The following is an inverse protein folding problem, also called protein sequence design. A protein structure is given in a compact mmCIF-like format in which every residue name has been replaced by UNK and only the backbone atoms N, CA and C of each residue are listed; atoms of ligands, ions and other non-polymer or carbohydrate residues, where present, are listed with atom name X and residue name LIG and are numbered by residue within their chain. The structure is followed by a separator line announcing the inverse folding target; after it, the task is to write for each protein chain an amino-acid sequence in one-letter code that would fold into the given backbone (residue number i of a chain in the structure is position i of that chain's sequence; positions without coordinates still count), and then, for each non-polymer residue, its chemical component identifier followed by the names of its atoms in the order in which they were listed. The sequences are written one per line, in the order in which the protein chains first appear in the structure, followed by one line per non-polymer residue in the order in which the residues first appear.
data_IF_573796746991
#
_entry.id   IF_573796746991
#
_cell.length_a   1.000
_cell.length_b   1.000
_cell.length_c   1.000
_cell.angle_alpha   90.00
_cell.angle_beta   90.00
_cell.angle_gamma   90.00
#
_symmetry.space_group_name_H-M   'P 1'
#
loop_
_entity.id
_entity.type
_entity.pdbx_description
1 polymer ?
#
# COMPACT_ATOMS: atom_id res chain seq x y z
N UNK A 1 -3.96 -6.44 7.44
CA UNK A 1 -3.35 -5.57 6.37
C UNK A 1 -4.16 -4.42 6.94
N UNK A 2 -5.03 -4.28 7.01
CA UNK A 2 -5.59 -2.90 7.27
C UNK A 2 -6.31 -2.63 8.89
N UNK A 3 -5.47 -3.40 9.97
CA UNK A 3 -5.42 -2.95 10.92
C UNK A 3 -5.91 -1.63 11.57
N UNK A 4 -5.20 -0.68 10.85
CA UNK A 4 -5.50 0.87 11.51
C UNK A 4 -7.11 1.55 10.87
N UNK A 5 -7.30 1.27 10.29
CA UNK A 5 -8.36 1.24 9.98
C UNK A 5 -9.72 0.61 10.72
N UNK A 6 -9.51 -0.58 12.08
CA UNK A 6 -10.52 -0.71 12.47
C UNK A 6 -11.30 0.15 13.71
N UNK A 7 -11.07 1.58 13.81
CA UNK A 7 -11.63 2.22 14.18
C UNK A 7 -12.22 3.83 13.26
N UNK A 8 -12.56 3.04 12.01
CA UNK A 8 -13.18 3.61 10.22
C UNK A 8 -14.11 3.21 10.26
N UNK A 9 -14.59 1.53 10.90
CA UNK A 9 -15.07 0.84 10.00
C UNK A 9 -16.69 0.63 10.13
N UNK A 10 -17.26 1.76 11.16
CA UNK A 10 -19.07 2.44 10.52
C UNK A 10 -18.71 3.34 9.07
N UNK A 11 -17.58 4.24 9.16
CA UNK A 11 -17.52 5.48 8.18
C UNK A 11 -17.40 4.24 7.05
N UNK A 12 -15.88 3.35 6.30
CA UNK A 12 -16.09 2.49 5.59
C UNK A 12 -17.20 1.91 5.11
N UNK A 13 -18.38 1.66 6.17
CA UNK A 13 -19.33 0.55 5.77
C UNK A 13 -20.82 1.83 5.25
N UNK A 14 -20.46 3.08 5.66
CA UNK A 14 -21.57 4.00 5.65
C UNK A 14 -21.29 4.96 3.81
N UNK A 15 -19.22 4.33 3.61
CA UNK A 15 -19.23 4.85 2.06
C UNK A 15 -19.36 3.20 1.36
N UNK A 16 -19.58 2.31 1.42
CA UNK A 16 -19.45 1.31 0.75
C UNK A 16 -17.77 1.14 0.75
N UNK A 17 -16.74 1.90 1.27
CA UNK A 17 -15.60 1.04 1.02
C UNK A 17 -15.37 -0.38 1.61
N UNK A 18 -16.04 -0.63 2.41
CA UNK A 18 -15.79 -2.44 3.23
C UNK A 18 -16.10 -2.50 2.05
N UNK A 19 -17.03 -3.19 1.20
CA UNK A 19 -16.87 -4.33 0.18
C UNK A 19 -15.72 -4.24 -1.01
N UNK A 20 -14.80 -3.35 -0.93
CA UNK A 20 -13.99 -3.14 -1.95
C UNK A 20 -13.40 -4.42 -1.72
N UNK A 21 -12.70 -4.95 -2.62
CA UNK A 21 -12.10 -6.34 -2.72
C UNK A 21 -10.68 -5.88 -3.78
N UNK A 22 -9.45 -6.27 -2.32
CA UNK A 22 -8.04 -5.89 -3.00
C UNK A 22 -7.60 -7.23 -3.22
N UNK A 23 -7.08 -7.30 -4.17
CA UNK A 23 -6.40 -8.35 -4.46
C UNK A 23 -4.55 -8.42 -3.65
N UNK A 24 -4.29 -9.99 -3.77
CA UNK A 24 -3.07 -9.83 -3.42
C UNK A 24 -2.48 -11.36 -3.92
N UNK A 25 -0.79 -10.87 -4.36
CA UNK A 25 -0.17 -11.46 -5.25
C UNK A 25 1.25 -12.05 -3.82
N UNK A 26 1.63 -13.22 -4.88
CA UNK A 26 2.75 -13.41 -4.06
C UNK A 26 4.16 -12.94 -5.05
N UNK A 27 5.54 -12.86 -4.39
CA UNK A 27 6.58 -12.81 -5.15
C UNK A 27 7.15 -13.81 -5.46
N UNK A 28 7.82 -13.79 -6.77
CA UNK A 28 8.18 -14.71 -7.62
C UNK A 28 9.18 -16.11 -6.72
N UNK A 29 9.26 -15.61 -5.77
CA UNK A 29 9.99 -17.00 -4.99
C UNK A 29 9.38 -17.66 -3.66
N UNK A 30 8.20 -17.05 -3.66
CA UNK A 30 7.07 -17.27 -2.77
C UNK A 30 7.14 -16.92 -0.95
N UNK A 31 8.67 -15.71 -1.49
CA UNK A 31 8.99 -14.95 -0.02
C UNK A 31 8.18 -13.77 0.62
N UNK A 32 7.92 -13.26 -0.25
CA UNK A 32 6.55 -11.96 0.16
C UNK A 32 5.22 -12.07 -0.10
N UNK A 33 4.30 -11.47 0.02
CA UNK A 33 3.43 -11.50 0.05
C UNK A 33 3.23 -9.61 -0.42
N UNK A 34 2.00 -9.24 -1.64
CA UNK A 34 1.80 -7.47 -1.83
C UNK A 34 0.44 -7.70 -1.86
N UNK A 35 -0.37 -6.59 -1.24
CA UNK A 35 -1.79 -6.49 -1.40
C UNK A 35 -2.11 -4.58 -1.90
N UNK A 36 -2.91 -4.33 -2.10
CA UNK A 36 -3.67 -2.88 -2.29
C UNK A 36 -3.88 -2.48 -1.17
N UNK A 37 -4.24 -1.13 -0.81
CA UNK A 37 -4.72 -0.88 0.12
C UNK A 37 -5.64 0.97 -0.09
N UNK A 38 -5.89 1.76 0.59
CA UNK A 38 -6.45 3.33 0.47
C UNK A 38 -5.02 4.08 0.90
N UNK A 39 -5.54 5.34 0.11
CA UNK A 39 -4.42 6.73 0.06
C UNK A 39 -3.14 6.36 -0.66
N UNK A 40 -3.72 5.49 -1.78
CA UNK A 40 -2.84 4.78 -2.94
C UNK A 40 -1.68 4.27 -2.51
N UNK A 41 -1.50 3.37 -1.23
CA UNK A 41 -0.96 2.65 -0.81
C UNK A 41 -1.09 1.23 -0.95
N UNK A 42 -0.14 0.74 -1.10
CA UNK A 42 0.37 -0.94 -1.42
C UNK A 42 1.40 -1.07 0.12
N UNK A 43 1.22 -2.69 0.41
CA UNK A 43 2.01 -3.14 1.46
C UNK A 43 2.57 -4.56 1.00
N UNK A 44 3.31 -4.40 1.70
CA UNK A 44 4.84 -5.63 1.07
C UNK A 44 4.55 -6.41 2.56
N UNK A 45 4.83 -7.84 2.73
CA UNK A 45 4.57 -8.62 3.30
C UNK A 45 5.70 -9.66 3.52
N UNK A 46 7.29 -9.45 3.81
CA UNK A 46 7.74 -10.64 4.08
C UNK A 46 7.63 -11.88 5.12
N UNK A 47 7.73 -12.68 4.01
CA UNK A 47 7.13 -14.24 5.17
C UNK A 47 8.83 -14.67 6.40
N UNK A 48 9.42 -14.14 6.13
CA UNK A 48 10.86 -14.94 6.20
C UNK A 48 11.19 -13.79 7.47
N UNK A 49 11.31 -12.67 7.64
CA UNK A 49 11.38 -11.57 8.21
C UNK A 49 10.33 -10.78 9.17
N UNK A 50 9.26 -11.49 8.60
CA UNK A 50 7.89 -11.49 9.41
C UNK A 50 7.51 -9.68 9.63
N UNK A 51 8.16 -9.18 8.06
CA UNK A 51 8.17 -7.61 8.48
C UNK A 51 7.44 -7.02 7.39
N UNK A 52 6.30 -5.76 7.77
CA UNK A 52 5.77 -5.04 6.94
C UNK A 52 6.09 -4.12 6.39
N UNK A 53 5.97 -3.72 5.10
CA UNK A 53 6.42 -2.44 4.88
C UNK A 53 5.29 -1.81 3.86
N UNK A 54 4.79 -0.82 3.95
CA UNK A 54 3.35 0.67 3.24
C UNK A 54 4.42 1.61 2.73
N UNK A 55 3.95 1.31 1.12
CA UNK A 55 4.76 2.30 0.16
C UNK A 55 3.63 3.24 -0.24
N UNK A 56 3.76 4.08 -1.19
CA UNK A 56 2.55 5.27 -1.88
C UNK A 56 3.19 5.20 -3.04
N UNK A 57 2.20 5.19 -4.27
CA UNK A 57 2.30 4.89 -5.34
C UNK A 57 1.59 6.52 -5.90
N UNK A 58 2.40 7.32 -6.39
CA UNK A 58 1.93 9.01 -6.26
C UNK A 58 2.76 9.28 -7.15
N UNK A 59 2.65 9.82 -7.86
CA UNK A 59 3.51 11.11 -9.16
C UNK A 59 4.57 12.05 -8.78
N UNK A 60 3.65 12.46 -7.58
CA UNK A 60 5.23 13.46 -7.13
C UNK A 60 5.98 12.82 -6.25
N UNK A 61 5.45 11.25 -6.01
CA UNK A 61 6.63 10.51 -4.82
C UNK A 61 7.53 9.42 -5.76
N UNK A 62 7.00 8.88 -6.61
CA UNK A 62 7.71 7.86 -8.07
C UNK A 62 8.05 8.65 -8.71
N UNK A 63 8.73 9.17 -8.81
CA UNK A 63 9.45 9.87 -9.67
C UNK A 63 10.35 8.71 -10.18
N UNK A 64 11.28 9.14 -11.55
CA UNK A 64 12.15 8.06 -12.05
C UNK A 64 13.10 8.03 -10.95
N UNK A 65 14.14 6.59 -10.81
CA UNK A 65 14.99 6.57 -9.84
C UNK A 65 15.12 7.12 -8.45
N UNK A 66 13.82 7.21 -7.99
CA UNK A 66 13.44 7.96 -6.91
C UNK A 66 13.15 6.47 -5.82
N UNK A 67 14.01 6.51 -4.85
CA UNK A 67 13.74 5.57 -3.49
C UNK A 67 12.22 6.02 -2.76
N UNK A 68 11.74 5.05 -2.70
CA UNK A 68 10.28 5.11 -1.96
C UNK A 68 10.34 5.18 -0.88
N UNK A 69 9.98 5.67 0.28
CA UNK A 69 10.02 5.86 1.66
C UNK A 69 8.95 5.38 2.70
N UNK A 70 9.27 4.24 3.24
CA UNK A 70 8.04 3.75 3.92
C UNK A 70 7.36 4.68 4.70
N UNK A 71 5.81 4.56 4.79
CA UNK A 71 4.66 5.03 5.59
C UNK A 71 4.05 4.66 6.26
N UNK A 72 3.80 5.15 7.56
CA UNK A 72 3.56 4.54 8.76
C UNK A 72 2.04 5.42 9.04
N UNK A 73 1.30 4.51 9.17
CA UNK A 73 -0.31 5.24 9.66
C UNK A 73 -0.60 4.88 11.32
N UNK A 74 -0.70 6.17 11.75
CA UNK A 74 -1.26 5.99 13.20
C UNK A 74 -2.50 6.68 13.39
N UNK A 75 -3.36 5.73 14.37
CA UNK A 75 -5.06 5.70 14.80
C UNK A 75 -5.35 6.94 16.02
N UNK A 76 -3.85 7.27 16.52
CA UNK A 76 -4.42 8.70 17.38
C UNK A 76 -2.72 8.66 18.45
N UNK A 77 -3.04 10.16 19.07
CA UNK A 77 -1.54 10.36 19.65
C UNK A 77 -0.63 11.65 18.76
N UNK A 78 0.09 12.43 19.62
CA UNK A 78 1.04 13.13 19.03
C UNK A 78 1.75 12.47 17.71
N UNK A 79 1.29 12.87 16.71
CA UNK A 79 2.20 12.66 15.08
C UNK A 79 3.17 13.05 15.48
N UNK A 80 3.78 11.74 14.68
CA UNK A 80 5.81 12.18 14.74
C UNK A 80 5.58 13.02 12.93
N UNK A 81 6.27 14.00 12.52
CA UNK A 81 6.79 14.73 11.73
C UNK A 81 6.28 14.10 10.38
N UNK A 82 6.35 12.60 10.16
CA UNK A 82 6.61 11.48 8.92
C UNK A 82 5.37 10.59 9.42
N UNK A 83 4.35 10.51 10.66
CA UNK A 83 3.01 9.77 10.21
C UNK A 83 2.47 10.54 9.32
N UNK A 84 1.22 9.41 9.21
CA UNK A 84 0.07 9.84 8.25
C UNK A 84 -1.02 9.50 9.22
N UNK A 85 -1.95 10.58 9.89
CA UNK A 85 -2.98 10.23 10.55
C UNK A 85 -4.28 9.27 9.51
N UNK A 86 -4.88 8.55 10.12
CA UNK A 86 -5.74 7.25 9.69
C UNK A 86 -6.94 8.62 9.12
N UNK A 87 -7.33 9.39 9.88
CA UNK A 87 -8.10 10.77 9.59
C UNK A 87 -7.78 11.52 8.24
N UNK A 88 -6.12 11.34 7.71
CA UNK A 88 -6.03 12.07 6.60
C UNK A 88 -6.01 11.06 5.31
N UNK A 89 -6.67 10.23 5.49
CA UNK A 89 -6.64 8.88 5.00
C UNK A 89 -7.71 9.01 3.40
N UNK A 90 -7.47 9.02 2.27
CA UNK A 90 -8.11 9.28 1.42
C UNK A 90 -8.69 7.95 0.12
N UNK A 91 -9.89 7.39 0.85
CA UNK A 91 -10.63 6.64 0.41
C UNK A 91 -10.60 6.46 -0.76
N UNK A 92 -10.79 7.15 -1.74
CA UNK A 92 -11.32 7.04 -3.21
C UNK A 92 -9.68 6.70 -3.81
N UNK A 93 -8.70 6.67 -3.22
CA UNK A 93 -7.21 6.44 -3.89
C UNK A 93 -7.06 5.04 -3.10
N UNK A 94 -7.92 3.98 -4.11
CA UNK A 94 -7.85 2.28 -3.77
C UNK A 94 -6.89 2.20 -4.52
N UNK A 95 -6.19 1.26 -4.35
CA UNK A 95 -4.97 0.38 -5.23
C UNK A 95 -5.83 -1.00 -4.72
N UNK A 96 -6.75 -1.53 -5.77
CA UNK A 96 -7.28 -2.92 -5.65
C UNK A 96 -6.72 -3.88 -6.80
N UNK A 97 -5.99 -3.46 -7.63
CA UNK A 97 -5.39 -4.21 -8.28
C UNK A 97 -3.59 -4.49 -8.55
N UNK A 98 -2.99 -5.25 -8.25
CA UNK A 98 -1.38 -5.31 -8.31
C UNK A 98 -0.90 -6.60 -8.45
N UNK A 99 0.35 -6.71 -9.38
CA UNK A 99 1.17 -7.71 -9.53
C UNK A 99 2.32 -7.96 -9.70
N UNK A 100 2.80 -9.00 -9.40
CA UNK A 100 4.40 -9.17 -9.22
C UNK A 100 5.16 -9.98 -10.45
N UNK A 101 5.76 -9.52 -10.73
CA UNK A 101 6.93 -10.19 -12.06
C UNK A 101 7.01 -11.49 -11.15
N UNK A 102 7.57 -12.97 -12.06
CA UNK A 102 7.03 -14.08 -11.49
C UNK A 102 8.54 -14.41 -11.16
N UNK A 103 9.68 -13.47 -12.08
CA UNK A 103 11.76 -13.93 -11.89
C UNK A 103 12.17 -12.68 -11.40
N UNK A 104 11.41 -11.54 -10.96
CA UNK A 104 12.49 -10.21 -10.93
C UNK A 104 11.76 -9.49 -9.78
N UNK A 105 12.47 -8.85 -8.81
CA UNK A 105 11.70 -8.20 -7.98
C UNK A 105 10.97 -6.67 -9.13
N UNK A 106 10.35 -6.89 -9.94
CA UNK A 106 9.45 -5.77 -10.31
C UNK A 106 8.36 -5.84 -10.12
N UNK A 107 7.38 -4.89 -9.63
CA UNK A 107 5.76 -5.06 -8.83
C UNK A 107 5.35 -3.78 -10.41
N UNK A 108 3.93 -4.01 -10.37
CA UNK A 108 3.31 -3.41 -11.24
C UNK A 108 2.10 -3.04 -9.79
N UNK A 109 1.78 -1.72 -9.66
CA UNK A 109 0.58 -0.90 -8.84
C UNK A 109 -0.02 -0.07 -9.70
N UNK A 110 -1.66 -0.53 -10.13
CA UNK A 110 -2.75 0.19 -10.71
C UNK A 110 -3.01 1.30 -9.60
N UNK A 111 -3.06 2.53 -9.53
CA UNK A 111 -3.59 3.43 -8.40
C UNK A 111 -4.31 4.40 -9.85
N UNK A 112 -5.66 4.54 -9.29
CA UNK A 112 -6.25 5.69 -10.20
C UNK A 112 -6.10 5.39 -11.58
N UNK A 113 -6.16 6.50 -12.31
CA UNK A 113 -5.43 6.91 -13.74
C UNK A 113 -3.94 6.52 -14.13
N UNK A 114 -3.13 5.81 -13.37
CA UNK A 114 -1.81 5.43 -13.53
C UNK A 114 -1.63 3.98 -13.08
N UNK A 115 -0.55 3.76 -13.81
CA UNK A 115 0.07 2.28 -14.08
C UNK A 115 1.56 3.02 -13.42
N UNK A 116 2.10 2.41 -12.28
CA UNK A 116 3.21 2.40 -11.49
C UNK A 116 4.07 1.14 -11.67
N UNK A 117 4.91 1.24 -12.25
CA UNK A 117 6.62 0.32 -12.23
C UNK A 117 7.50 0.26 -11.51
N UNK A 118 7.49 -0.49 -10.09
CA UNK A 118 8.34 -0.78 -9.15
C UNK A 118 9.38 -1.84 -9.28
N UNK A 119 11.24 -1.24 -9.37
CA UNK A 119 12.21 -2.12 -9.31
C UNK A 119 12.80 -2.05 -8.13
N UNK A 120 13.45 -3.11 -7.86
CA UNK A 120 14.18 -2.88 -6.59
C UNK A 120 16.05 -2.29 -7.66
N UNK A 121 16.94 -1.95 -6.88
CA UNK A 121 17.85 -1.60 -7.54
C UNK A 121 19.03 -2.96 -7.41
N UNK A 122 19.42 -3.18 -8.39
CA UNK A 122 19.93 -4.78 -8.65
C UNK A 122 21.68 -4.28 -8.03
#
# INVERSE_FOLDING_TARGET
VHEYLRSKLCSLYENDCIFDKFECCWSGNDSAIMTGSYNNFFRVFDRTTKRDLTLEAARDIAKPKTLLKPRKVCTGGKRKKDEISVDCLDFNKKILHTAWHPSENVVAVAATNNLFLFQDKL
#
